data_IF_074245820572
#
_entry.id   IF_074245820572
#
_cell.length_a   1.000
_cell.length_b   1.000
_cell.length_c   1.000
_cell.angle_alpha   90.00
_cell.angle_beta   90.00
_cell.angle_gamma   90.00
#
_symmetry.space_group_name_H-M   'P 1'
#
loop_
_entity.id
_entity.type
_entity.pdbx_description
1 polymer ?
#
# COMPACT_ATOMS: atom_id res chain seq x y z
N UNK A 1 25.93 6.19 -5.15
CA UNK A 1 25.11 4.96 -4.34
C UNK A 1 23.95 5.56 -3.31
N UNK A 2 23.04 4.93 -2.91
CA UNK A 2 21.92 5.25 -1.90
C UNK A 2 22.10 4.10 -0.77
N UNK A 3 22.04 3.94 0.47
CA UNK A 3 22.41 2.81 0.96
C UNK A 3 21.22 4.04 2.26
N UNK A 4 20.47 2.67 2.64
CA UNK A 4 19.25 3.06 3.82
C UNK A 4 19.36 1.42 5.13
N UNK A 5 19.66 2.27 6.07
CA UNK A 5 19.42 1.02 7.22
C UNK A 5 18.19 0.79 7.95
N UNK A 6 17.93 -0.18 8.12
CA UNK A 6 16.47 -0.49 9.46
C UNK A 6 16.30 0.50 10.29
N UNK A 7 14.66 0.96 10.05
CA UNK A 7 14.72 2.49 11.14
C UNK A 7 14.81 3.64 10.29
N UNK A 8 15.64 3.74 9.68
CA UNK A 8 15.79 4.93 8.74
C UNK A 8 14.59 5.45 7.90
N UNK A 9 14.13 6.48 7.70
CA UNK A 9 13.72 6.98 6.56
C UNK A 9 14.01 8.02 5.68
N UNK A 10 14.09 7.23 4.07
CA UNK A 10 14.36 8.02 2.56
C UNK A 10 13.31 8.63 2.19
N UNK A 11 13.67 9.92 1.76
CA UNK A 11 12.91 10.74 1.07
C UNK A 11 13.62 10.99 -0.57
N UNK A 12 12.17 10.48 -1.38
CA UNK A 12 13.43 11.06 -2.63
C UNK A 12 12.27 12.51 -3.00
N UNK A 13 13.38 13.51 -3.16
CA UNK A 13 12.63 14.82 -3.65
C UNK A 13 13.19 15.31 -5.10
N UNK A 14 12.55 15.84 -5.53
CA UNK A 14 12.52 16.52 -6.86
C UNK A 14 11.68 16.97 -7.70
N UNK A 15 12.10 17.83 -8.79
CA UNK A 15 10.63 18.17 -9.54
C UNK A 15 9.90 17.27 -10.37
N UNK A 16 8.35 17.93 -10.29
CA UNK A 16 7.44 17.17 -11.90
C UNK A 16 8.19 16.45 -12.97
N UNK A 17 8.38 15.03 -13.19
CA UNK A 17 9.03 14.26 -13.81
C UNK A 17 9.93 13.95 -14.00
N UNK A 18 10.77 14.31 -12.99
CA UNK A 18 12.58 14.30 -12.78
C UNK A 18 12.35 12.70 -12.37
N UNK A 19 11.66 11.72 -12.95
CA UNK A 19 11.57 10.41 -12.59
C UNK A 19 11.58 9.69 -11.35
N UNK A 20 10.92 10.24 -10.16
CA UNK A 20 11.12 9.55 -8.57
C UNK A 20 10.03 8.83 -8.79
N UNK A 21 8.83 8.68 -9.62
CA UNK A 21 8.35 7.30 -9.38
C UNK A 21 8.54 6.46 -10.50
N UNK A 22 9.13 6.81 -11.66
CA UNK A 22 9.93 6.12 -12.33
C UNK A 22 10.90 4.83 -11.40
N UNK A 23 11.93 5.71 -10.69
CA UNK A 23 13.04 5.49 -9.73
C UNK A 23 11.95 3.99 -8.80
N UNK A 24 11.14 4.15 -8.32
CA UNK A 24 10.39 3.51 -7.44
C UNK A 24 9.45 2.35 -8.04
N UNK A 25 9.50 2.49 -9.26
CA UNK A 25 8.74 1.67 -10.25
C UNK A 25 9.53 0.23 -10.82
N UNK A 26 10.65 1.12 -10.84
CA UNK A 26 12.28 0.47 -11.43
C UNK A 26 12.63 -0.70 -10.44
N UNK A 27 12.70 0.35 -8.92
CA UNK A 27 12.89 -1.09 -7.63
C UNK A 27 12.59 -2.14 -7.51
N UNK A 28 10.65 -1.93 -7.70
CA UNK A 28 9.75 -2.47 -7.03
C UNK A 28 9.37 -3.54 -8.30
N UNK A 29 10.05 -3.45 -8.95
CA UNK A 29 9.56 -4.26 -10.25
C UNK A 29 8.47 -4.23 -11.27
N UNK A 30 7.62 -3.00 -11.06
CA UNK A 30 6.10 -2.46 -11.19
C UNK A 30 6.17 -1.80 -12.31
N UNK A 31 5.35 -1.96 -13.20
CA UNK A 31 5.09 -0.60 -14.53
C UNK A 31 5.90 -0.92 -15.65
N UNK A 32 6.99 -2.05 -15.87
CA UNK A 32 8.10 -2.35 -16.17
C UNK A 32 8.44 -1.86 -17.49
N UNK A 33 6.76 -2.20 -18.32
CA UNK A 33 6.79 -1.48 -20.16
C UNK A 33 7.82 -1.58 -20.45
N UNK A 34 8.64 -0.87 -21.25
CA UNK A 34 9.36 -1.36 -22.41
C UNK A 34 10.91 -0.31 -21.42
N UNK A 35 10.75 -0.34 -20.49
CA UNK A 35 12.15 0.38 -19.47
C UNK A 35 13.43 -1.00 -19.23
N UNK A 36 14.26 -0.64 -20.08
CA UNK A 36 15.47 -1.39 -19.48
C UNK A 36 16.16 -0.67 -18.34
N UNK A 37 16.10 -1.34 -17.38
CA UNK A 37 16.49 -1.40 -15.69
C UNK A 37 17.98 -1.80 -15.63
N UNK A 38 19.29 -0.83 -15.65
CA UNK A 38 20.71 -1.05 -15.25
C UNK A 38 21.18 -1.02 -14.12
N UNK A 39 22.06 -2.09 -13.80
CA UNK A 39 22.36 -1.47 -12.54
C UNK A 39 22.31 -2.40 -10.97
N UNK A 40 22.60 -2.67 -10.43
CA UNK A 40 22.56 -3.92 -9.27
C UNK A 40 21.56 -3.13 -7.71
N UNK A 41 20.80 -3.96 -7.31
CA UNK A 41 19.72 -3.61 -5.86
C UNK A 41 20.29 -5.07 -4.94
N UNK A 42 20.56 -4.67 -3.76
CA UNK A 42 21.11 -5.59 -2.85
C UNK A 42 20.76 -5.11 -2.04
N UNK A 43 19.74 -6.33 -1.25
CA UNK A 43 19.13 -6.69 0.19
C UNK A 43 20.15 -6.99 1.31
N UNK A 44 20.58 -6.18 2.33
CA UNK A 44 21.49 -6.98 3.25
C UNK A 44 23.11 -7.73 2.50
N UNK A 45 23.49 -6.96 1.57
CA UNK A 45 24.54 -7.51 0.78
C UNK A 45 23.85 -8.39 -0.50
N UNK A 46 23.05 -8.89 -0.60
CA UNK A 46 22.72 -9.42 -1.42
C UNK A 46 22.27 -9.46 -2.80
N UNK A 47 22.43 -9.66 -4.17
CA UNK A 47 21.95 -8.98 -5.39
C UNK A 47 20.07 -10.02 -5.37
N UNK A 48 19.13 -8.41 -5.45
CA UNK A 48 17.65 -8.77 -5.53
C UNK A 48 17.15 -8.48 -6.94
N UNK A 49 16.41 -9.37 -7.19
CA UNK A 49 15.74 -8.98 -8.61
C UNK A 49 14.09 -8.69 -8.17
N UNK A 50 13.95 -7.95 -9.22
CA UNK A 50 12.26 -6.64 -8.87
C UNK A 50 11.24 -7.80 -8.28
N UNK A 51 11.19 -8.91 -8.66
CA UNK A 51 10.12 -10.57 -8.11
C UNK A 51 10.58 -9.94 -6.71
N UNK A 52 12.05 -10.88 -6.52
CA UNK A 52 11.96 -10.97 -5.01
C UNK A 52 11.37 -9.43 -4.33
N UNK A 53 12.25 -8.39 -4.66
CA UNK A 53 11.93 -7.27 -3.86
C UNK A 53 10.20 -6.82 -4.14
N UNK A 54 9.45 -7.25 -5.03
CA UNK A 54 8.10 -7.20 -4.90
C UNK A 54 7.62 -8.27 -3.92
N UNK A 55 8.29 -9.13 -3.15
CA UNK A 55 7.72 -10.35 -2.38
C UNK A 55 8.04 -9.91 -0.97
N UNK A 56 8.90 -9.05 -1.03
CA UNK A 56 9.22 -8.85 0.65
C UNK A 56 8.88 -7.15 0.96
N UNK A 57 8.67 -6.36 0.25
CA UNK A 57 8.18 -5.03 -0.10
C UNK A 57 6.43 -4.86 -0.16
N UNK A 58 6.69 -3.96 0.47
CA UNK A 58 4.83 -3.21 0.39
C UNK A 58 4.64 -1.86 -0.56
N UNK A 59 4.20 -1.69 -1.77
CA UNK A 59 4.52 -0.60 -2.05
C UNK A 59 2.77 0.24 -2.94
N UNK A 60 2.85 1.51 -2.44
CA UNK A 60 1.36 1.92 -1.38
C UNK A 60 1.37 3.25 -3.28
N UNK A 61 0.35 3.07 -3.71
CA UNK A 61 0.29 3.66 -5.07
C UNK A 61 -0.18 4.87 -4.69
N UNK A 62 0.02 6.09 -5.86
CA UNK A 62 0.08 7.40 -6.17
C UNK A 62 -1.67 7.79 -5.89
N UNK A 63 -2.83 6.63 -6.52
CA UNK A 63 -3.82 6.44 -6.39
C UNK A 63 -4.02 5.61 -6.02
N UNK A 64 -4.89 5.58 -4.81
CA UNK A 64 -5.80 4.24 -4.37
C UNK A 64 -7.32 4.41 -4.75
N UNK A 65 -7.82 3.73 -5.61
CA UNK A 65 -8.85 3.02 -6.32
C UNK A 65 -9.81 2.15 -5.02
N UNK A 66 -10.38 3.39 -4.18
CA UNK A 66 -11.51 2.74 -3.31
C UNK A 66 -12.59 3.03 -4.32
N UNK A 67 -14.18 1.84 -3.45
CA UNK A 67 -14.98 2.06 -4.21
C UNK A 67 -15.95 3.35 -3.45
N UNK A 68 -16.22 4.11 -4.03
CA UNK A 68 -16.94 5.20 -3.36
C UNK A 68 -18.06 5.06 -2.08
N UNK A 69 -18.67 3.71 -3.07
CA UNK A 69 -19.89 3.57 -1.71
C UNK A 69 -20.07 2.36 -0.62
N UNK A 70 -18.78 1.89 -0.68
CA UNK A 70 -18.48 0.88 0.59
C UNK A 70 -18.13 1.87 1.49
N UNK A 71 -18.17 1.32 2.68
CA UNK A 71 -17.39 1.78 3.80
C UNK A 71 -16.15 1.06 4.60
N UNK A 72 -15.30 1.69 5.53
CA UNK A 72 -13.80 1.59 5.57
C UNK A 72 -13.50 0.00 5.93
N UNK A 73 -15.13 -0.41 6.71
CA UNK A 73 -14.77 -1.55 7.09
C UNK A 73 -15.14 -2.64 6.14
N UNK A 74 -16.21 -2.89 5.37
CA UNK A 74 -16.25 -3.32 4.40
C UNK A 74 -15.29 -3.52 3.26
N UNK A 75 -14.65 -2.72 2.86
CA UNK A 75 -13.32 -2.98 2.03
C UNK A 75 -12.53 -3.60 2.63
N UNK A 76 -12.26 -3.52 3.77
CA UNK A 76 -10.91 -3.78 4.42
C UNK A 76 -11.45 -5.35 4.73
N UNK A 77 -12.68 -5.89 5.37
CA UNK A 77 -13.11 -7.18 5.21
C UNK A 77 -13.48 -8.02 3.59
N UNK A 78 -13.63 -6.97 2.72
CA UNK A 78 -13.44 -7.77 1.53
C UNK A 78 -11.62 -8.13 1.20
N UNK A 79 -10.63 -6.94 1.33
CA UNK A 79 -9.69 -7.09 1.51
C UNK A 79 -9.00 -8.03 1.71
N UNK A 80 -9.37 -8.35 2.98
CA UNK A 80 -9.14 -9.29 4.05
C UNK A 80 -9.82 -10.62 3.43
N UNK A 81 -10.84 -10.93 2.77
CA UNK A 81 -11.09 -12.31 2.33
C UNK A 81 -10.35 -12.69 1.04
N UNK A 82 -10.40 -11.70 0.48
CA UNK A 82 -9.51 -11.82 -0.88
C UNK A 82 -8.12 -12.55 -0.48
N UNK A 83 -7.58 -11.59 0.10
CA UNK A 83 -5.93 -12.12 0.28
C UNK A 83 -5.96 -13.44 1.48
N UNK A 84 -6.90 -13.77 1.89
CA UNK A 84 -6.83 -15.41 3.05
C UNK A 84 -8.10 -16.10 3.04
N UNK A 85 -8.32 -15.80 1.72
CA UNK A 85 -9.36 -16.54 1.54
C UNK A 85 -9.57 -18.21 1.35
N UNK A 86 -9.79 -18.94 2.16
CA UNK A 86 -9.79 -20.57 2.23
C UNK A 86 -8.30 -21.03 3.30
N UNK A 87 -8.05 -19.78 3.73
CA UNK A 87 -6.81 -19.79 4.86
C UNK A 87 -7.58 -19.40 6.26
N UNK A 88 -8.10 -18.67 6.08
CA UNK A 88 -8.71 -18.31 7.73
C UNK A 88 -10.35 -18.04 7.67
N UNK A 89 -10.37 -18.34 9.03
CA UNK A 89 -12.13 -18.38 9.31
C UNK A 89 -12.56 -17.08 9.51
N UNK A 90 -13.36 -16.86 9.05
CA UNK A 90 -14.70 -15.63 9.27
C UNK A 90 -13.97 -15.03 10.46
N UNK A 91 -14.21 -15.26 11.41
CA UNK A 91 -14.12 -14.65 12.46
C UNK A 91 -12.41 -14.51 13.34
N UNK A 92 -11.73 -15.07 12.71
CA UNK A 92 -9.96 -14.11 12.39
C UNK A 92 -10.17 -13.48 11.65
N UNK A 93 -10.61 -13.17 10.41
CA UNK A 93 -10.43 -11.66 9.51
C UNK A 93 -11.53 -11.18 10.30
N UNK A 94 -12.39 -10.79 10.77
CA UNK A 94 -13.01 -10.25 11.59
C UNK A 94 -12.09 -9.36 12.99
N UNK A 95 -11.69 -10.53 13.37
CA UNK A 95 -10.91 -9.77 14.41
C UNK A 95 -9.15 -9.04 13.75
N UNK A 96 -8.77 -9.96 12.56
CA UNK A 96 -8.05 -8.58 11.99
C UNK A 96 -8.32 -7.62 11.54
N UNK A 97 -9.33 -7.23 11.06
CA UNK A 97 -10.18 -6.39 10.47
C UNK A 97 -10.03 -5.47 11.71
N UNK A 98 -10.38 -5.45 12.82
CA UNK A 98 -10.62 -5.02 13.72
C UNK A 98 -9.40 -4.22 14.75
N UNK A 99 -8.54 -5.26 14.76
CA UNK A 99 -6.71 -4.71 15.04
C UNK A 99 -6.53 -3.83 14.25
N UNK A 100 -6.87 -3.92 12.42
CA UNK A 100 -6.44 -2.95 11.76
C UNK A 100 -7.05 -1.79 12.10
N UNK A 101 -8.31 -1.78 12.50
CA UNK A 101 -9.01 -0.47 12.61
C UNK A 101 -8.86 0.40 14.16
N UNK A 102 -8.55 -0.47 14.61
CA UNK A 102 -8.06 0.21 16.23
C UNK A 102 -6.05 0.29 16.34
N UNK A 103 -5.50 0.18 15.51
CA UNK A 103 -4.14 0.37 15.32
C UNK A 103 -3.57 1.49 14.20
N UNK A 104 -4.86 1.82 13.17
CA UNK A 104 -4.67 3.28 12.56
C UNK A 104 -5.70 3.99 12.61
N UNK A 105 -6.37 4.25 13.85
CA UNK A 105 -7.04 4.76 14.58
C UNK A 105 -8.38 5.27 13.32
N UNK A 106 -8.89 4.29 12.83
CA UNK A 106 -10.27 4.09 11.93
C UNK A 106 -11.59 3.91 12.44
N UNK A 107 -11.18 3.39 13.99
CA UNK A 107 -12.54 3.13 14.81
C UNK A 107 -13.80 4.15 14.20
N UNK A 108 -13.39 5.27 14.40
CA UNK A 108 -14.60 6.19 14.51
C UNK A 108 -15.42 5.93 13.18
N UNK A 109 -14.74 6.05 11.69
CA UNK A 109 -15.21 6.18 10.94
C UNK A 109 -15.31 4.32 9.97
N UNK A 110 -15.48 3.96 10.83
CA UNK A 110 -15.32 2.07 10.50
C UNK A 110 -17.06 1.52 9.58
N UNK A 111 -18.04 2.61 9.72
CA UNK A 111 -19.09 2.40 9.44
C UNK A 111 -19.33 3.55 7.69
N UNK A 112 -18.35 4.64 8.24
CA UNK A 112 -18.64 5.62 7.36
C UNK A 112 -17.93 4.95 5.75
N UNK A 113 -18.61 5.66 4.69
CA UNK A 113 -18.75 5.40 3.40
C UNK A 113 -17.62 6.37 3.01
N UNK A 114 -16.45 5.30 2.35
CA UNK A 114 -15.18 5.84 2.28
C UNK A 114 -14.76 7.46 0.82
N UNK A 115 -16.19 7.13 0.41
CA UNK A 115 -16.70 8.26 -0.43
C UNK A 115 -15.18 8.72 -1.68
N UNK A 116 -16.02 9.20 -2.22
CA UNK A 116 -15.17 9.88 -4.10
C UNK A 116 -14.87 11.31 -3.92
N UNK A 117 -14.57 11.28 -5.43
CA UNK A 117 -14.56 12.72 -5.96
C UNK A 117 -16.06 13.33 -5.92
N UNK A 118 -17.18 12.75 -6.81
CA UNK A 118 -18.58 12.91 -6.12
C UNK A 118 -19.73 12.57 -4.83
N UNK A 119 -19.14 12.04 -4.23
CA UNK A 119 -19.66 11.70 -2.78
C UNK A 119 -18.78 11.83 -1.92
N UNK A 120 -19.19 13.11 -0.72
CA UNK A 120 -18.52 13.18 0.25
C UNK A 120 -18.18 11.97 1.57
N UNK A 121 -16.96 11.44 1.64
CA UNK A 121 -17.05 10.88 2.75
C UNK A 121 -15.78 10.90 3.78
N UNK A 122 -15.00 10.20 4.00
CA UNK A 122 -14.17 10.42 5.15
C UNK A 122 -12.68 11.09 4.44
N UNK A 123 -12.26 11.89 5.93
CA UNK A 123 -11.27 12.88 5.27
C UNK A 123 -10.29 12.18 4.54
N UNK A 124 -9.27 13.26 3.69
CA UNK A 124 -8.10 12.59 3.29
C UNK A 124 -6.93 11.89 4.06
N UNK A 125 -7.10 12.47 5.07
CA UNK A 125 -5.94 12.25 6.38
C UNK A 125 -6.34 10.34 6.76
N UNK A 126 -8.01 9.74 7.08
CA UNK A 126 -8.42 8.62 7.05
C UNK A 126 -8.02 7.74 5.90
N UNK A 127 -8.17 8.27 4.51
CA UNK A 127 -8.18 7.98 3.30
C UNK A 127 -6.65 7.17 3.20
N UNK A 128 -5.99 8.03 3.44
CA UNK A 128 -4.48 7.86 3.93
C UNK A 128 -3.98 6.82 4.17
N UNK A 129 -4.68 6.57 5.79
CA UNK A 129 -4.59 5.59 6.93
C UNK A 129 -5.30 4.14 6.37
N UNK A 130 -6.54 4.14 5.66
CA UNK A 130 -6.99 3.46 5.01
C UNK A 130 -6.33 2.48 4.25
N UNK A 131 -5.40 3.31 2.83
CA UNK A 131 -4.51 2.54 1.48
C UNK A 131 -3.47 1.85 2.98
N UNK A 132 -2.76 2.65 3.66
CA UNK A 132 -1.94 1.88 4.53
C UNK A 132 -2.62 0.44 5.24
N UNK A 133 -3.91 0.50 5.35
CA UNK A 133 -4.67 -0.89 6.24
C UNK A 133 -4.83 -1.55 5.24
N UNK A 134 -4.92 -1.05 3.82
CA UNK A 134 -5.30 -2.10 2.71
C UNK A 134 -4.47 -2.90 1.69
N UNK A 135 -2.80 -2.74 2.30
CA UNK A 135 -1.59 -2.85 1.85
C UNK A 135 -0.79 -4.03 2.76
#
# INVERSE_FOLDING_TARGET
MGNVAPGQLLAIMGPSGAGKTTLLNALTGRNMGKMSVTGDVLINGRPVNGGTLASISSYIQQNDLFHPLLTVREHLMINATLRFGGTLTRITKNKLVQDLLIKLNLVKCSESRIGGQMVKGISGGEMKRLSFASE
#
